data_IF_556154169574
#
_entry.id   IF_556154169574
#
_cell.length_a   1.000
_cell.length_b   1.000
_cell.length_c   1.000
_cell.angle_alpha   90.00
_cell.angle_beta   90.00
_cell.angle_gamma   90.00
#
_symmetry.space_group_name_H-M   'P 1'
#
loop_
_entity.id
_entity.type
_entity.pdbx_description
1 polymer ?
#
# COMPACT_ATOMS: atom_id res chain seq x y z
N UNK A 1 -33.46 4.70 72.59
CA UNK A 1 -32.85 5.15 73.22
C UNK A 1 -31.58 5.99 72.67
N UNK A 2 -31.64 6.91 72.13
CA UNK A 2 -31.70 8.31 72.51
C UNK A 2 -30.39 8.78 72.41
N UNK A 3 -29.76 9.98 71.88
CA UNK A 3 -29.97 11.34 71.97
C UNK A 3 -28.87 11.69 70.87
N UNK A 4 -29.31 12.65 69.81
CA UNK A 4 -29.44 14.07 70.03
C UNK A 4 -27.92 14.85 69.88
N UNK A 5 -28.16 15.56 68.37
CA UNK A 5 -28.04 17.13 68.48
C UNK A 5 -26.56 17.67 68.49
N UNK A 6 -25.80 18.16 67.85
CA UNK A 6 -25.80 19.70 67.44
C UNK A 6 -24.69 20.38 66.28
N UNK A 7 -25.40 20.92 65.78
CA UNK A 7 -25.13 21.76 64.55
C UNK A 7 -24.43 23.39 65.66
N UNK A 8 -23.33 24.21 65.00
CA UNK A 8 -23.76 25.37 64.44
C UNK A 8 -22.50 25.83 63.22
N UNK A 9 -22.84 26.53 62.23
CA UNK A 9 -22.97 27.52 61.84
C UNK A 9 -21.82 28.35 61.84
N UNK A 10 -21.79 28.85 60.76
CA UNK A 10 -21.31 30.18 59.29
C UNK A 10 -20.39 30.72 60.04
N UNK A 11 -19.49 31.42 59.38
CA UNK A 11 -19.38 32.72 58.64
C UNK A 11 -17.97 32.81 57.46
N UNK A 12 -18.55 33.00 56.29
CA UNK A 12 -18.49 34.37 55.59
C UNK A 12 -16.83 34.80 55.65
N UNK A 13 -16.58 35.04 54.20
CA UNK A 13 -16.19 36.33 53.60
C UNK A 13 -14.66 35.84 52.31
N UNK A 14 -15.81 36.28 51.21
CA UNK A 14 -15.40 37.21 49.65
C UNK A 14 -13.49 36.87 49.53
N UNK A 15 -13.24 37.12 48.68
CA UNK A 15 -12.87 37.62 47.15
C UNK A 15 -12.28 37.48 46.47
N UNK A 16 -13.07 38.31 45.22
CA UNK A 16 -12.73 37.26 43.88
C UNK A 16 -11.65 37.96 43.12
N UNK A 17 -11.04 37.54 42.66
CA UNK A 17 -10.34 38.14 40.97
C UNK A 17 -9.79 36.99 40.09
N UNK A 18 -10.31 36.65 38.99
CA UNK A 18 -9.73 37.05 37.85
C UNK A 18 -9.06 36.74 37.52
N UNK A 19 -8.74 35.43 36.76
CA UNK A 19 -7.61 35.25 35.11
C UNK A 19 -7.76 34.30 34.16
N UNK A 20 -8.47 34.79 33.13
CA UNK A 20 -8.72 34.20 31.73
C UNK A 20 -7.62 33.75 31.14
N UNK A 21 -7.24 32.51 31.30
CA UNK A 21 -6.59 32.39 30.20
C UNK A 21 -6.92 30.77 29.33
N UNK A 22 -7.31 31.13 28.38
CA UNK A 22 -8.06 30.37 27.15
C UNK A 22 -7.17 29.88 26.05
N UNK A 23 -5.79 29.00 27.12
CA UNK A 23 -5.11 28.32 26.23
C UNK A 23 -6.09 27.54 25.38
N UNK A 24 -5.97 27.75 24.20
CA UNK A 24 -6.54 27.21 22.75
C UNK A 24 -5.67 25.70 22.72
N UNK A 25 -6.00 24.76 23.37
CA UNK A 25 -5.48 23.87 23.41
C UNK A 25 -5.62 23.12 22.03
N UNK A 26 -4.89 23.06 20.92
CA UNK A 26 -5.17 22.27 19.19
C UNK A 26 -5.09 21.36 20.14
N UNK A 27 -6.56 20.32 19.85
CA UNK A 27 -6.88 19.20 19.74
C UNK A 27 -6.24 18.50 18.45
N UNK A 28 -4.83 17.87 18.66
CA UNK A 28 -4.81 16.82 17.45
C UNK A 28 -5.48 15.85 17.81
N UNK A 29 -6.39 15.87 17.02
CA UNK A 29 -7.03 14.68 16.49
C UNK A 29 -6.33 13.59 16.38
N UNK A 30 -6.31 12.95 17.69
CA UNK A 30 -5.66 11.31 17.97
C UNK A 30 -6.22 10.10 17.04
N UNK A 31 -6.36 11.20 15.67
CA UNK A 31 -6.34 9.16 14.95
C UNK A 31 -5.06 8.43 14.64
N UNK A 32 -5.30 7.40 15.27
CA UNK A 32 -4.34 6.47 15.36
C UNK A 32 -4.24 6.33 13.24
N UNK A 33 -3.09 6.25 13.20
CA UNK A 33 -2.89 5.87 11.51
C UNK A 33 -3.84 4.34 11.38
N UNK A 34 -4.41 4.11 10.00
CA UNK A 34 -5.20 3.04 9.92
C UNK A 34 -4.35 2.76 9.00
N UNK A 35 -2.83 1.73 8.99
CA UNK A 35 -2.48 1.18 8.47
C UNK A 35 -3.19 0.28 7.95
N UNK A 36 -2.97 -0.10 6.43
CA UNK A 36 -3.29 -0.98 6.01
C UNK A 36 -2.43 -1.69 5.09
N UNK A 37 -2.83 -2.86 4.30
CA UNK A 37 -1.66 -3.74 3.43
C UNK A 37 -2.17 -4.24 2.42
N UNK A 38 -2.01 -4.25 1.49
CA UNK A 38 -2.55 -5.02 -0.34
C UNK A 38 -1.98 -5.34 -0.78
N UNK A 39 -1.48 -6.96 -1.38
CA UNK A 39 -1.19 -7.36 -1.71
C UNK A 39 -0.90 -8.06 -3.25
N UNK A 40 -0.75 -7.52 -4.38
CA UNK A 40 -0.85 -7.12 -5.47
C UNK A 40 0.23 -7.84 -6.53
N UNK A 41 -0.03 -8.30 -7.76
CA UNK A 41 1.20 -9.24 -8.75
C UNK A 41 0.42 -8.29 -10.40
N UNK A 42 1.28 -7.86 -11.17
CA UNK A 42 1.24 -6.66 -12.09
C UNK A 42 2.30 -7.32 -12.99
N UNK A 43 2.81 -7.61 -13.24
CA UNK A 43 4.13 -8.04 -14.15
C UNK A 43 5.27 -8.17 -13.13
N UNK A 44 7.03 -7.54 -13.87
CA UNK A 44 7.73 -7.44 -12.76
C UNK A 44 7.55 -6.81 -11.86
N UNK A 45 7.96 -7.46 -10.45
CA UNK A 45 7.64 -6.79 -9.20
C UNK A 45 8.57 -5.12 -8.86
N UNK A 46 9.54 -5.19 -9.82
CA UNK A 46 10.40 -3.91 -9.42
C UNK A 46 9.80 -2.99 -10.00
N UNK A 47 8.76 -2.60 -11.35
CA UNK A 47 8.19 -2.03 -11.95
C UNK A 47 7.03 -1.46 -10.90
N UNK A 48 6.39 -2.53 -10.15
CA UNK A 48 5.44 -1.92 -9.07
C UNK A 48 5.86 -1.20 -7.92
N UNK A 49 7.01 -1.94 -6.65
CA UNK A 49 8.03 -1.27 -6.34
C UNK A 49 8.25 -0.29 -6.43
N UNK A 50 8.98 -0.09 -7.85
CA UNK A 50 9.43 1.22 -7.94
C UNK A 50 8.07 2.74 -8.03
N UNK A 51 6.72 2.01 -8.14
CA UNK A 51 5.99 3.27 -8.62
C UNK A 51 5.38 3.55 -6.82
N UNK A 52 5.03 2.68 -6.16
CA UNK A 52 4.41 2.48 -4.84
C UNK A 52 5.42 3.26 -3.86
N UNK A 53 7.05 2.99 -3.89
CA UNK A 53 7.86 3.38 -3.17
C UNK A 53 7.92 5.21 -3.29
N UNK A 54 7.32 5.89 -4.37
CA UNK A 54 6.96 6.94 -4.48
C UNK A 54 5.76 7.28 -4.30
N UNK A 55 4.63 7.08 -3.41
CA UNK A 55 3.56 7.64 -3.85
C UNK A 55 3.43 8.11 -2.05
N UNK A 56 3.01 9.13 -2.06
CA UNK A 56 2.38 9.90 -0.61
C UNK A 56 1.78 8.89 0.27
N UNK A 57 1.74 8.74 1.73
CA UNK A 57 1.26 7.60 2.32
C UNK A 57 1.10 6.11 2.11
N UNK A 58 2.19 5.86 1.58
CA UNK A 58 3.21 4.68 1.63
C UNK A 58 3.86 4.65 2.38
N UNK A 59 3.73 3.47 3.34
CA UNK A 59 4.61 3.27 4.40
C UNK A 59 5.67 2.18 4.13
N UNK A 60 5.44 1.11 3.63
CA UNK A 60 6.47 -0.29 3.72
C UNK A 60 5.80 -0.55 1.80
N UNK A 61 6.95 -0.67 1.07
CA UNK A 61 6.93 -1.37 -0.44
C UNK A 61 8.04 -3.44 0.19
N UNK A 62 7.22 -4.11 0.12
CA UNK A 62 8.20 -5.02 0.18
C UNK A 62 7.55 -6.10 -1.04
N UNK A 63 8.83 -6.50 -1.71
CA UNK A 63 8.59 -7.40 -3.34
C UNK A 63 9.15 -8.92 -2.53
N UNK A 64 8.29 -9.69 -3.56
CA UNK A 64 8.29 -11.29 -3.25
C UNK A 64 7.82 -12.34 -4.11
N UNK A 65 6.84 -13.43 -3.18
CA UNK A 65 6.45 -14.65 -4.17
C UNK A 65 5.51 -14.90 -3.24
N UNK A 66 4.58 -15.12 -4.18
CA UNK A 66 2.87 -15.87 -3.38
C UNK A 66 2.36 -16.57 -4.62
N UNK A 67 0.67 -17.07 -4.31
CA UNK A 67 -0.05 -17.73 -4.74
C UNK A 67 0.31 -18.89 -5.45
N UNK A 68 0.85 -19.95 -4.91
CA UNK A 68 0.81 -20.82 -4.91
C UNK A 68 1.43 -21.88 -3.52
N UNK A 69 1.33 -22.68 -3.55
CA UNK A 69 1.74 -24.11 -2.28
C UNK A 69 3.13 -24.55 -2.88
N UNK A 70 4.01 -23.80 -3.48
CA UNK A 70 5.66 -24.52 -3.54
C UNK A 70 5.93 -23.98 -2.64
N UNK A 71 7.09 -24.80 -1.72
CA UNK A 71 7.60 -24.65 -0.60
C UNK A 71 9.48 -23.78 -1.03
N UNK A 72 9.91 -22.57 -0.46
CA UNK A 72 10.76 -21.87 -0.43
C UNK A 72 11.45 -21.58 -1.62
N UNK A 73 10.16 -20.70 -2.68
CA UNK A 73 10.91 -20.14 -4.19
C UNK A 73 11.93 -19.62 -3.92
N UNK A 74 12.86 -19.42 -5.10
CA UNK A 74 13.66 -18.73 -4.92
C UNK A 74 13.52 -17.60 -6.76
N UNK A 75 14.06 -16.59 -6.65
CA UNK A 75 14.01 -15.61 -7.50
C UNK A 75 13.78 -16.87 -9.23
N UNK A 76 15.30 -17.94 -8.97
CA UNK A 76 16.00 -18.22 -10.34
C UNK A 76 14.79 -19.02 -10.37
N UNK A 77 13.82 -20.13 -9.15
CA UNK A 77 12.68 -21.04 -9.51
C UNK A 77 11.76 -20.57 -9.84
N UNK A 78 11.13 -19.31 -9.71
CA UNK A 78 10.14 -18.11 -9.68
C UNK A 78 9.62 -18.05 -11.21
N UNK A 79 11.53 -17.35 -12.13
CA UNK A 79 11.73 -17.07 -13.15
C UNK A 79 11.80 -18.47 -14.20
N UNK A 80 11.72 -19.61 -13.93
CA UNK A 80 11.63 -20.89 -14.36
C UNK A 80 10.55 -20.89 -15.21
N UNK A 81 9.22 -20.09 -14.29
CA UNK A 81 7.74 -20.95 -14.23
C UNK A 81 7.41 -21.83 -13.77
N UNK A 82 7.65 -22.70 -13.37
CA UNK A 82 7.69 -24.30 -12.13
C UNK A 82 6.73 -24.01 -11.55
N UNK A 83 7.16 -22.65 -10.35
CA UNK A 83 6.56 -22.64 -9.11
C UNK A 83 5.17 -22.52 -8.80
N UNK A 84 4.38 -22.03 -9.98
CA UNK A 84 3.04 -21.73 -9.80
C UNK A 84 3.04 -19.98 -9.17
N UNK A 85 4.06 -19.83 -8.52
CA UNK A 85 4.27 -18.25 -7.78
C UNK A 85 4.36 -17.14 -8.71
N UNK A 86 3.19 -15.98 -8.31
CA UNK A 86 3.21 -14.77 -9.45
C UNK A 86 4.40 -13.88 -8.11
N UNK A 87 5.58 -13.17 -9.11
CA UNK A 87 5.93 -11.67 -8.93
C UNK A 87 4.92 -10.53 -8.16
N UNK A 88 5.01 -10.45 -7.09
CA UNK A 88 3.80 -9.77 -6.43
C UNK A 88 5.01 -8.51 -5.35
N UNK A 89 3.72 -7.60 -4.55
CA UNK A 89 4.45 -6.61 -3.91
C UNK A 89 3.24 -6.56 -2.67
N UNK A 90 4.09 -6.35 -1.77
CA UNK A 90 2.94 -6.10 -0.38
C UNK A 90 2.91 -4.38 -0.11
N UNK A 91 2.02 -3.87 -0.31
CA UNK A 91 1.79 -2.22 -0.25
C UNK A 91 1.51 -1.85 1.32
N UNK A 92 2.07 -1.67 1.79
CA UNK A 92 1.67 -1.17 3.06
C UNK A 92 1.01 0.88 3.18
N UNK A 93 0.47 0.75 3.80
CA UNK A 93 -0.16 2.37 3.44
C UNK A 93 -1.00 2.88 4.58
N UNK A 94 -0.93 4.17 5.25
CA UNK A 94 -1.59 4.78 5.91
C UNK A 94 -3.57 5.42 5.45
N UNK A 95 -4.38 4.72 5.57
CA UNK A 95 -5.39 5.22 4.92
C UNK A 95 -6.20 6.72 4.87
N UNK A 96 -5.53 7.41 6.61
CA UNK A 96 -5.40 8.31 6.61
C UNK A 96 -4.66 9.74 5.32
N UNK A 97 -4.09 8.92 4.81
CA UNK A 97 -3.35 10.48 3.70
C UNK A 97 -3.68 9.50 2.31
N UNK A 98 -3.64 8.03 2.28
CA UNK A 98 -4.24 7.96 1.00
C UNK A 98 -4.94 6.91 0.94
N UNK A 99 -6.07 6.70 -0.06
CA UNK A 99 -7.06 5.55 0.20
C UNK A 99 -6.60 4.48 -0.56
N UNK A 100 -6.97 3.39 -0.33
CA UNK A 100 -7.25 1.93 -0.90
C UNK A 100 -7.34 2.02 -2.40
N UNK A 101 -8.73 2.85 -2.90
CA UNK A 101 -8.94 2.88 -4.37
C UNK A 101 -7.83 3.53 -5.00
N UNK A 102 -7.12 4.56 -4.33
CA UNK A 102 -5.95 5.26 -5.10
C UNK A 102 -5.08 4.20 -5.58
N UNK A 103 -4.54 3.15 -4.85
CA UNK A 103 -3.53 2.14 -4.72
C UNK A 103 -3.95 1.34 -5.46
N UNK A 104 -5.28 1.10 -5.75
CA UNK A 104 -5.53 -0.05 -6.88
C UNK A 104 -5.65 0.99 -8.19
N UNK A 105 -6.08 2.14 -7.94
CA UNK A 105 -5.93 2.94 -9.28
C UNK A 105 -4.59 3.15 -9.88
N UNK A 106 -3.58 3.21 -9.44
CA UNK A 106 -1.96 3.15 -9.36
C UNK A 106 -1.90 1.53 -9.97
N UNK A 107 -2.44 0.90 -9.43
CA UNK A 107 -1.81 -0.69 -10.08
C UNK A 107 -2.75 -0.97 -11.47
N UNK A 108 -3.72 -0.37 -11.88
CA UNK A 108 -4.42 -0.82 -12.92
C UNK A 108 -3.91 0.45 -13.92
N UNK A 109 -3.24 1.48 -13.63
CA UNK A 109 -2.31 2.31 -14.15
C UNK A 109 -0.60 1.83 -15.06
N UNK A 110 -0.17 1.42 -13.77
CA UNK A 110 1.06 0.83 -13.39
C UNK A 110 1.50 0.26 -14.57
N UNK A 111 1.06 -0.96 -15.02
CA UNK A 111 0.68 -2.47 -15.81
C UNK A 111 -0.67 -2.61 -16.94
N UNK A 112 -0.22 -3.62 -17.71
CA UNK A 112 -1.54 -3.56 -18.52
C UNK A 112 -2.19 -4.80 -17.66
N UNK A 113 -3.21 -4.91 -17.38
CA UNK A 113 -4.15 -5.71 -17.05
C UNK A 113 -5.03 -6.76 -18.02
N UNK A 114 -4.65 -6.33 -19.27
CA UNK A 114 -5.65 -7.26 -20.40
C UNK A 114 -4.64 -8.02 -20.78
N UNK A 115 -3.79 -8.41 -20.69
CA UNK A 115 -2.64 -9.80 -20.98
C UNK A 115 -2.43 -10.66 -20.03
N UNK A 116 -2.93 -11.99 -20.29
CA UNK A 116 -2.86 -13.38 -19.37
C UNK A 116 -1.39 -13.77 -19.42
N UNK A 117 -1.16 -13.88 -18.28
CA UNK A 117 0.73 -14.40 -18.23
C UNK A 117 1.43 -13.91 -18.71
N UNK A 118 1.51 -12.34 -18.93
CA UNK A 118 2.26 -11.57 -19.81
C UNK A 118 1.84 -9.77 -19.44
N UNK A 119 3.75 -9.31 -19.21
CA UNK A 119 3.54 -7.88 -19.01
C UNK A 119 4.59 -7.57 -20.21
N UNK A 120 3.81 -6.70 -21.16
CA UNK A 120 5.26 -6.54 -22.22
C UNK A 120 5.97 -7.73 -22.94
N UNK A 121 7.44 -7.43 -22.65
CA UNK A 121 7.95 -9.02 -23.32
C UNK A 121 8.41 -9.64 -22.40
N UNK A 122 8.32 -9.23 -20.83
CA UNK A 122 7.77 -11.16 -19.75
C UNK A 122 7.06 -11.51 -20.19
N UNK A 123 7.17 -12.64 -20.05
CA UNK A 123 6.35 -13.77 -20.23
C UNK A 123 6.81 -14.70 -19.90
N UNK A 124 5.39 -15.28 -18.77
CA UNK A 124 5.03 -16.61 -18.10
C UNK A 124 4.24 -16.20 -17.26
N UNK A 125 4.01 -17.35 -16.39
CA UNK A 125 3.00 -17.40 -15.08
C UNK A 125 2.99 -16.07 -13.84
N UNK A 126 4.48 -16.18 -13.53
CA UNK A 126 4.94 -15.25 -12.76
C UNK A 126 4.77 -13.91 -12.78
N UNK A 127 4.41 -13.15 -14.50
CA UNK A 127 4.17 -12.17 -14.37
C UNK A 127 2.68 -11.75 -14.75
N UNK A 128 1.83 -12.70 -14.45
CA UNK A 128 0.49 -12.32 -14.40
C UNK A 128 0.13 -11.72 -13.40
N UNK A 129 -1.28 -11.13 -13.98
CA UNK A 129 -2.31 -9.74 -13.12
C UNK A 129 -2.77 -10.52 -12.42
N UNK A 130 -2.77 -10.20 -11.04
CA UNK A 130 -3.63 -10.84 -9.52
C UNK A 130 -3.60 -10.02 -8.55
N UNK A 131 -4.46 -10.76 -7.62
CA UNK A 131 -5.09 -9.35 -6.37
C UNK A 131 -4.79 -10.50 -5.26
N UNK A 132 -4.43 -10.74 -4.04
CA UNK A 132 -4.67 -11.70 -3.33
C UNK A 132 -5.50 -10.69 -2.10
N UNK A 133 -6.75 -11.23 -1.86
CA UNK A 133 -7.08 -10.39 -0.23
C UNK A 133 -6.79 -10.94 0.86
N UNK A 134 -6.44 -10.37 2.19
CA UNK A 134 -6.59 -11.00 3.45
C UNK A 134 -7.77 -10.87 3.63
N UNK A 135 -9.02 -10.61 3.06
CA UNK A 135 -10.07 -10.92 4.00
C UNK A 135 -11.02 -10.48 3.11
N UNK A 136 -12.60 -11.10 3.68
CA UNK A 136 -13.78 -11.01 2.03
C UNK A 136 -13.60 -9.21 2.15
N UNK A 137 -13.30 -8.22 3.00
CA UNK A 137 -13.46 -6.93 3.09
C UNK A 137 -12.70 -6.48 1.38
N UNK A 138 -11.28 -7.37 1.62
CA UNK A 138 -10.43 -7.14 0.19
C UNK A 138 -10.71 -7.64 -0.62
N UNK A 139 -11.87 -8.53 -0.78
CA UNK A 139 -12.07 -9.54 -2.26
C UNK A 139 -13.17 -8.26 -2.57
N UNK A 140 -14.15 -7.48 -1.67
CA UNK A 140 -15.22 -6.65 -2.63
C UNK A 140 -14.05 -5.60 -3.04
N UNK A 141 -13.10 -4.88 -2.35
CA UNK A 141 -12.45 -3.84 -2.85
C UNK A 141 -12.26 -3.95 -4.11
N UNK A 142 -11.09 -5.12 -4.49
CA UNK A 142 -10.42 -5.65 -5.28
C UNK A 142 -11.40 -6.22 -6.86
N UNK A 143 -12.79 -6.54 -6.27
CA UNK A 143 -13.72 -6.55 -7.32
C UNK A 143 -14.69 -5.31 -7.70
N UNK A 144 -14.28 -4.43 -6.61
CA UNK A 144 -15.26 -2.70 -7.20
C UNK A 144 -13.94 -2.35 -8.22
N UNK A 145 -12.45 -2.13 -7.36
CA UNK A 145 -11.45 -1.56 -8.59
C UNK A 145 -11.97 -2.42 -10.08
N UNK A 146 -12.00 -3.83 -10.22
CA UNK A 146 -11.52 -4.57 -11.35
C UNK A 146 -12.59 -3.86 -12.28
N UNK A 147 -13.83 -3.62 -12.01
CA UNK A 147 -15.11 -2.83 -12.17
C UNK A 147 -14.74 -1.47 -12.67
N UNK A 148 -14.74 -0.67 -11.64
CA UNK A 148 -14.31 0.55 -11.83
C UNK A 148 -13.08 0.96 -12.81
N UNK A 149 -12.17 0.05 -12.86
CA UNK A 149 -11.05 0.70 -13.63
C UNK A 149 -11.31 0.13 -15.46
N UNK A 150 -12.25 -0.90 -15.40
CA UNK A 150 -12.79 -1.89 -17.20
C UNK A 150 -12.69 -0.19 -17.77
N UNK A 151 -13.30 0.63 -17.35
CA UNK A 151 -13.46 1.89 -18.33
C UNK A 151 -12.36 2.28 -18.90
N UNK A 152 -11.24 2.24 -18.56
CA UNK A 152 -9.64 2.83 -18.89
C UNK A 152 -9.11 1.67 -19.71
N UNK A 153 -9.74 0.89 -20.35
CA UNK A 153 -9.20 0.23 -21.09
C UNK A 153 -10.19 -0.79 -22.42
N UNK A 154 -9.48 -0.80 -23.60
CA UNK A 154 -10.50 -1.17 -24.81
C UNK A 154 -10.58 -2.81 -24.51
N UNK A 155 -10.09 -3.52 -23.80
CA UNK A 155 -9.96 -5.09 -23.96
C UNK A 155 -9.89 -5.61 -22.43
N UNK A 156 -10.91 -6.94 -22.71
CA UNK A 156 -11.23 -7.09 -20.86
C UNK A 156 -10.06 -7.43 -20.04
N UNK A 157 -10.03 -6.63 -19.17
CA UNK A 157 -9.31 -6.74 -18.01
C UNK A 157 -9.40 -8.23 -17.31
N UNK A 158 -8.14 -8.64 -17.09
CA UNK A 158 -7.87 -10.55 -17.06
C UNK A 158 -7.32 -10.66 -15.62
N UNK A 159 -7.27 -9.41 -14.75
CA UNK A 159 -6.70 -9.53 -13.67
C UNK A 159 -7.51 -10.93 -12.97
N UNK A 160 -7.07 -11.60 -12.06
CA UNK A 160 -7.66 -12.64 -11.21
C UNK A 160 -7.45 -11.94 -9.40
N UNK A 161 -8.83 -12.76 -8.72
CA UNK A 161 -8.20 -12.67 -7.14
C UNK A 161 -8.41 -13.56 -7.03
N UNK A 162 -7.31 -14.21 -6.28
CA UNK A 162 -6.59 -15.57 -6.09
C UNK A 162 -6.39 -15.64 -4.28
N UNK A 163 -6.88 -16.74 -3.45
CA UNK A 163 -6.14 -16.76 -2.38
C UNK A 163 -4.93 -16.35 -2.27
N UNK A 164 -4.46 -15.05 -0.59
CA UNK A 164 -3.42 -15.35 -0.05
C UNK A 164 -2.72 -16.20 0.24
N UNK A 165 -2.14 -17.25 -0.29
CA UNK A 165 -1.33 -18.22 0.22
C UNK A 165 -0.08 -17.57 1.03
N UNK A 166 0.80 -18.27 1.45
CA UNK A 166 2.43 -18.25 1.67
C UNK A 166 2.86 -16.73 1.12
N UNK A 167 3.29 -15.81 1.88
CA UNK A 167 4.15 -14.87 1.56
C UNK A 167 5.46 -15.58 1.55
N UNK A 168 6.74 -15.37 0.57
CA UNK A 168 7.56 -15.44 0.32
C UNK A 168 8.52 -14.03 -0.03
N UNK A 169 9.50 -13.19 0.83
CA UNK A 169 10.18 -11.73 0.50
C UNK A 169 10.94 -12.76 -0.47
N UNK A 170 11.07 -11.62 -1.10
CA UNK A 170 12.18 -11.72 -2.81
C UNK A 170 13.50 -11.29 -1.62
N UNK A 171 14.74 -11.93 -2.57
CA UNK A 171 16.08 -11.87 -1.54
C UNK A 171 16.43 -10.29 -1.74
N UNK A 172 17.02 -9.56 -0.74
CA UNK A 172 17.45 -8.80 -0.62
C UNK A 172 17.80 -7.49 -1.79
N UNK A 173 18.62 -8.28 -2.76
CA UNK A 173 18.91 -7.32 -3.60
C UNK A 173 17.53 -7.05 -4.78
N UNK A 174 16.27 -7.45 -4.40
CA UNK A 174 15.77 -6.87 -5.45
C UNK A 174 14.13 -5.92 -4.61
N UNK A 175 14.68 -5.94 -3.00
CA UNK A 175 14.24 -4.68 -2.76
C UNK A 175 14.60 -3.40 -3.09
N UNK A 176 13.76 -2.46 -3.28
CA UNK A 176 14.24 -1.02 -3.67
C UNK A 176 14.95 -1.41 -4.68
N UNK A 177 14.75 -2.01 -6.01
CA UNK A 177 15.75 -2.42 -6.83
C UNK A 177 16.04 -1.20 -7.74
N UNK A 178 15.08 0.22 -8.27
CA UNK A 178 15.39 0.72 -9.25
C UNK A 178 15.80 2.13 -8.14
N UNK A 179 16.05 2.23 -7.12
CA UNK A 179 16.58 3.39 -6.51
C UNK A 179 18.08 2.91 -6.49
N UNK A 180 18.22 1.45 -6.31
CA UNK A 180 19.40 0.75 -5.86
C UNK A 180 21.04 0.79 -7.09
N UNK A 181 19.77 0.16 -8.50
CA UNK A 181 20.55 -0.37 -9.52
C UNK A 181 20.10 0.46 -11.01
N UNK A 182 20.03 1.92 -10.43
CA UNK A 182 19.53 2.82 -11.69
C UNK A 182 20.32 2.87 -13.23
N UNK A 183 21.76 2.58 -13.15
CA UNK A 183 22.30 1.82 -14.33
C UNK A 183 21.79 0.87 -15.30
N UNK A 184 21.08 -0.40 -14.13
CA UNK A 184 20.83 -1.31 -15.58
C UNK A 184 19.95 -1.32 -16.31
N UNK A 185 19.83 -1.16 -17.94
CA UNK A 185 19.49 -0.51 -18.68
C UNK A 185 17.60 -1.32 -18.95
N UNK A 186 16.94 -2.44 -17.88
CA UNK A 186 15.42 -2.65 -17.43
C UNK A 186 15.17 -1.38 -16.83
N UNK A 187 15.56 -0.45 -15.99
CA UNK A 187 15.68 0.45 -15.43
C UNK A 187 15.03 1.26 -15.99
N UNK A 188 15.57 2.02 -17.40
CA UNK A 188 15.48 3.07 -18.49
C UNK A 188 14.73 2.38 -19.05
N UNK A 189 14.54 1.31 -19.58
CA UNK A 189 13.83 0.79 -20.73
C UNK A 189 12.47 0.51 -20.47
N UNK A 190 12.29 -0.14 -18.89
CA UNK A 190 10.99 -0.35 -18.62
C UNK A 190 10.11 0.51 -17.50
N UNK A 191 11.15 0.42 -16.45
CA UNK A 191 10.15 1.32 -15.32
C UNK A 191 10.27 2.52 -15.16
N UNK A 192 11.27 3.53 -15.88
CA UNK A 192 10.91 4.96 -16.08
C UNK A 192 9.92 5.21 -16.96
N UNK A 193 9.48 4.51 -18.15
CA UNK A 193 8.18 5.05 -19.13
C UNK A 193 6.70 4.57 -18.00
N UNK A 194 6.94 3.60 -17.41
CA UNK A 194 5.96 3.48 -16.26
C UNK A 194 5.78 4.29 -15.26
N UNK A 195 7.25 4.93 -14.32
CA UNK A 195 6.59 5.63 -14.03
C UNK A 195 6.56 7.30 -14.34
N UNK A 196 6.80 7.80 -15.84
CA UNK A 196 6.48 8.53 -16.39
C UNK A 196 4.90 8.81 -16.65
N UNK A 197 3.74 7.58 -17.22
CA UNK A 197 2.80 7.34 -16.99
C UNK A 197 2.18 7.62 -15.91
N UNK A 198 2.80 7.01 -14.97
CA UNK A 198 2.09 7.24 -13.41
C UNK A 198 2.03 8.87 -12.89
N UNK A 199 3.42 9.63 -13.18
CA UNK A 199 3.57 10.69 -13.40
C UNK A 199 2.78 12.18 -13.81
N UNK A 200 1.94 11.16 -14.79
CA UNK A 200 1.45 12.34 -15.85
C UNK A 200 -0.21 12.49 -15.42
N UNK A 201 -0.70 11.25 -14.84
CA UNK A 201 -2.13 11.38 -13.98
C UNK A 201 -2.29 11.64 -12.23
N UNK A 202 -0.61 10.99 -11.77
CA UNK A 202 -0.79 10.94 -10.38
C UNK A 202 0.49 12.17 -9.81
N UNK A 203 0.39 12.76 -10.68
CA UNK A 203 1.47 13.86 -9.70
C UNK A 203 1.62 14.55 -8.55
N UNK A 204 0.18 14.63 -8.08
CA UNK A 204 -0.10 15.11 -6.53
C UNK A 204 0.38 14.30 -5.69
N UNK A 205 0.44 13.14 -5.93
CA UNK A 205 0.91 11.90 -5.22
C UNK A 205 2.38 11.21 -4.78
N UNK A 206 2.81 11.62 -6.33
CA UNK A 206 4.28 11.52 -6.10
C UNK A 206 5.01 12.47 -5.29
N UNK A 207 5.99 11.91 -4.05
CA UNK A 207 6.99 12.23 -3.61
C UNK A 207 8.60 12.12 -3.89
N UNK A 208 9.41 12.85 -3.87
CA UNK A 208 10.47 12.77 -4.26
C UNK A 208 11.05 11.75 -3.65
N UNK A 209 12.17 10.91 -3.51
CA UNK A 209 12.51 9.98 -3.16
C UNK A 209 13.69 10.11 -1.44
N UNK A 210 13.84 10.98 -1.22
CA UNK A 210 14.89 12.18 -0.57
C UNK A 210 13.78 12.31 0.48
N UNK A 211 12.30 12.08 0.13
CA UNK A 211 10.93 12.44 0.68
C UNK A 211 10.72 11.44 1.97
N UNK A 212 10.86 9.90 0.96
CA UNK A 212 10.33 9.13 1.24
C UNK A 212 10.93 8.66 2.83
N UNK A 213 10.19 8.33 3.74
CA UNK A 213 10.48 8.19 5.37
C UNK A 213 11.23 7.09 5.32
N UNK A 214 12.59 7.65 6.04
CA UNK A 214 13.40 6.07 6.09
C UNK A 214 12.82 4.96 6.73
N UNK A 215 12.38 3.91 5.52
CA UNK A 215 12.21 2.50 6.31
C UNK A 215 13.30 1.82 7.32
N UNK A 216 13.35 2.37 8.36
CA UNK A 216 14.73 1.18 9.22
C UNK A 216 13.98 0.06 10.07
#
# INVERSE_FOLDING_TARGET
>A
VSDLDNAPEATDTTDATDATDAGAATASDGRRPSHRVLTMAGGCFWCLDAVYRRIRGVTSVESGYTGSDWPNPTYESVCSGRTGHAEAVRVGFDESVVGADLILDLFFTGHDPTTLNRQGHDVGTQYRSALFPADAADEELYRSAIRRNQENWPDPIVTTIEPLGTWYPAEDFHQDFYSNRPDVGYCHVIITPKLAKVRQRYSEWLVEPSESVGLS
#
